data_IF_018860897364
#
_entry.id   IF_018860897364
#
_cell.length_a   1.000
_cell.length_b   1.000
_cell.length_c   1.000
_cell.angle_alpha   90.00
_cell.angle_beta   90.00
_cell.angle_gamma   90.00
#
_symmetry.space_group_name_H-M   'P 1'
#
loop_
_entity.id
_entity.type
_entity.pdbx_description
1 polymer ?
#
# COMPACT_ATOMS: atom_id res chain seq x y z
N UNK A 1 19.87 4.48 15.39
CA UNK A 1 18.73 4.99 14.14
C UNK A 1 18.73 4.01 13.30
N UNK A 2 17.53 3.83 13.41
CA UNK A 2 17.34 2.56 12.61
C UNK A 2 16.27 3.64 11.48
N UNK A 3 16.42 3.86 10.00
CA UNK A 3 15.40 4.73 9.17
C UNK A 3 16.07 5.92 8.20
N UNK A 4 17.59 5.77 8.09
CA UNK A 4 17.94 6.72 6.98
C UNK A 4 18.46 5.89 5.95
N UNK A 5 17.87 5.55 4.84
CA UNK A 5 18.02 5.08 3.68
C UNK A 5 17.37 5.62 2.93
N UNK A 6 18.47 6.96 1.82
CA UNK A 6 17.80 6.91 1.05
C UNK A 6 17.40 6.27 -0.20
N UNK A 7 15.75 6.65 -0.60
CA UNK A 7 15.30 5.90 -1.86
C UNK A 7 16.19 6.13 -2.65
N UNK A 8 15.58 4.93 -3.45
CA UNK A 8 16.42 4.84 -5.06
C UNK A 8 15.17 4.45 -5.89
N UNK A 9 15.57 5.47 -7.24
CA UNK A 9 14.73 5.18 -8.19
C UNK A 9 14.65 3.54 -8.93
N UNK A 10 13.50 3.03 -9.09
CA UNK A 10 13.03 2.01 -10.16
C UNK A 10 11.52 2.04 -10.33
N UNK A 11 11.43 0.85 -11.25
CA UNK A 11 10.05 0.72 -11.49
C UNK A 11 9.05 0.83 -10.58
N UNK A 12 8.94 0.55 -9.17
CA UNK A 12 8.27 0.74 -8.32
C UNK A 12 7.87 2.28 -7.88
N UNK A 13 9.01 2.61 -7.67
CA UNK A 13 10.02 4.08 -7.13
C UNK A 13 9.79 5.15 -8.20
N UNK A 14 9.08 6.08 -8.23
CA UNK A 14 9.76 7.37 -8.94
C UNK A 14 9.80 8.76 -8.38
N UNK A 15 10.78 8.84 -8.27
CA UNK A 15 10.94 10.77 -7.87
C UNK A 15 11.14 11.32 -8.76
N UNK A 16 10.82 12.73 -8.22
CA UNK A 16 10.64 13.60 -9.88
C UNK A 16 10.75 15.25 -9.10
N UNK A 17 11.78 16.36 -9.24
CA UNK A 17 11.29 17.39 -9.42
C UNK A 17 10.55 18.48 -10.06
N UNK A 18 9.57 18.69 -10.12
CA UNK A 18 8.93 20.10 -11.47
C UNK A 18 9.42 21.08 -11.23
N UNK A 19 10.88 21.80 -11.94
CA UNK A 19 11.38 23.00 -11.94
C UNK A 19 10.08 23.98 -12.38
N UNK A 20 9.51 24.04 -13.06
CA UNK A 20 8.68 25.36 -13.05
C UNK A 20 7.36 25.44 -11.86
N UNK A 21 7.22 24.52 -11.32
CA UNK A 21 6.45 24.74 -9.46
C UNK A 21 7.18 24.60 -8.74
N UNK A 22 8.50 23.99 -8.64
CA UNK A 22 9.26 24.33 -7.44
C UNK A 22 8.70 22.77 -6.59
N UNK A 23 7.78 21.75 -7.43
CA UNK A 23 7.22 20.58 -6.61
C UNK A 23 8.25 19.47 -6.63
N UNK A 24 8.65 18.74 -5.16
CA UNK A 24 9.12 17.67 -5.24
C UNK A 24 8.40 16.50 -5.11
N UNK A 25 7.98 15.40 -5.67
CA UNK A 25 6.99 14.42 -5.96
C UNK A 25 7.66 12.33 -5.41
N UNK A 26 7.07 12.07 -4.72
CA UNK A 26 7.45 10.86 -4.67
C UNK A 26 6.36 10.16 -4.75
N UNK A 27 6.59 8.47 -5.61
CA UNK A 27 5.32 7.94 -6.35
C UNK A 27 5.80 6.68 -5.84
N UNK A 28 5.03 5.96 -5.13
CA UNK A 28 5.15 4.32 -4.84
C UNK A 28 4.44 3.48 -5.54
N UNK A 29 4.34 2.80 -6.86
CA UNK A 29 3.76 2.04 -7.51
C UNK A 29 3.20 0.96 -6.50
N UNK A 30 1.89 0.66 -6.60
CA UNK A 30 1.25 -0.41 -5.20
C UNK A 30 1.75 -0.90 -4.06
N UNK A 31 1.89 0.54 -3.59
CA UNK A 31 1.98 0.81 -1.99
C UNK A 31 1.39 -0.57 -1.30
N UNK A 32 2.16 -1.03 -0.10
CA UNK A 32 1.87 -1.84 0.21
C UNK A 32 2.16 -1.90 1.82
N UNK A 33 2.02 -2.17 3.19
CA UNK A 33 2.06 -2.25 4.13
C UNK A 33 3.37 -1.73 4.51
N UNK A 34 4.31 -2.98 4.01
CA UNK A 34 5.89 -2.52 4.27
C UNK A 34 6.67 -0.92 3.90
N UNK A 35 5.60 -0.40 2.76
CA UNK A 35 5.69 0.77 2.45
C UNK A 35 5.44 1.71 3.16
N UNK A 36 4.54 1.54 4.64
CA UNK A 36 4.21 2.49 5.61
C UNK A 36 5.72 2.92 6.43
N UNK A 37 5.53 4.14 7.06
CA UNK A 37 7.19 4.92 7.67
C UNK A 37 6.68 6.57 7.51
N UNK A 38 7.71 6.46 7.90
CA UNK A 38 8.08 8.51 7.84
C UNK A 38 9.40 8.30 6.79
N UNK A 39 8.66 9.60 6.10
CA UNK A 39 9.21 10.31 4.71
C UNK A 39 9.76 11.10 4.75
N UNK A 40 11.03 11.63 4.04
CA UNK A 40 11.63 12.84 4.53
C UNK A 40 11.81 13.21 3.24
N UNK A 41 11.37 14.42 2.86
CA UNK A 41 12.59 15.30 1.34
C UNK A 41 13.03 16.13 2.09
N UNK A 42 14.42 16.25 1.17
CA UNK A 42 15.39 17.06 1.70
C UNK A 42 15.85 18.37 0.55
N UNK A 43 15.69 19.31 0.58
CA UNK A 43 15.73 20.09 -0.51
C UNK A 43 17.15 20.91 -0.39
N UNK A 44 18.13 20.71 -0.86
CA UNK A 44 19.42 21.63 -0.64
C UNK A 44 19.64 22.62 -2.15
N UNK A 45 19.77 24.16 -1.73
CA UNK A 45 19.90 24.79 -2.62
C UNK A 45 21.71 25.70 -2.18
N UNK A 46 22.49 25.83 -3.08
CA UNK A 46 23.55 26.89 -3.20
C UNK A 46 23.34 28.54 -3.64
N UNK A 47 23.24 29.01 -2.51
CA UNK A 47 22.62 30.48 -2.50
C UNK A 47 24.24 31.69 -2.50
N UNK A 48 23.74 32.10 -3.44
CA UNK A 48 25.00 33.81 -3.10
C UNK A 48 24.45 34.75 -2.30
N UNK A 49 24.93 34.80 -0.96
CA UNK A 49 24.26 36.08 0.07
C UNK A 49 24.92 37.43 -0.62
N UNK A 50 23.62 38.33 -1.49
CA UNK A 50 23.92 39.26 -1.81
C UNK A 50 24.88 40.27 -1.39
N UNK A 51 24.70 40.53 0.05
CA UNK A 51 26.05 41.19 0.65
C UNK A 51 27.71 40.85 0.54
N UNK A 52 27.55 39.68 0.78
CA UNK A 52 29.15 39.63 0.93
C UNK A 52 29.15 38.65 -0.10
N UNK A 53 28.78 38.33 -1.34
CA UNK A 53 29.27 37.35 -1.95
C UNK A 53 29.41 36.08 -2.03
N UNK A 54 29.37 35.36 -0.50
CA UNK A 54 29.45 34.01 -0.26
C UNK A 54 28.63 33.39 -1.17
N UNK A 55 29.18 32.30 -0.99
CA UNK A 55 28.59 30.89 -1.73
C UNK A 55 27.98 30.00 -0.08
N UNK A 56 26.52 30.13 -0.09
CA UNK A 56 26.02 29.30 1.25
C UNK A 56 24.92 27.98 0.84
N UNK A 57 25.21 26.90 0.96
CA UNK A 57 24.58 25.95 1.03
C UNK A 57 23.40 25.98 2.31
N UNK A 58 22.28 26.05 1.84
CA UNK A 58 21.11 25.94 2.69
C UNK A 58 19.93 24.70 2.41
N UNK A 59 19.87 24.44 3.15
CA UNK A 59 18.74 22.95 3.10
C UNK A 59 17.48 22.86 3.92
N UNK A 60 16.46 22.67 3.35
CA UNK A 60 15.23 22.71 3.53
C UNK A 60 14.77 21.17 3.67
N UNK A 61 13.86 20.62 5.14
CA UNK A 61 14.16 19.14 5.34
C UNK A 61 12.20 18.93 5.52
N UNK A 62 11.41 18.46 5.24
CA UNK A 62 10.02 18.41 5.30
C UNK A 62 9.96 16.62 5.43
N UNK A 63 9.09 16.13 6.54
CA UNK A 63 8.91 14.74 6.79
C UNK A 63 7.51 15.02 7.29
N UNK A 64 6.95 13.47 6.87
CA UNK A 64 5.69 12.93 6.63
C UNK A 64 5.40 11.92 6.93
N UNK A 65 4.42 11.48 7.96
CA UNK A 65 4.27 9.78 8.48
C UNK A 65 3.18 9.43 7.47
N UNK A 66 3.53 8.50 6.53
CA UNK A 66 2.50 7.67 5.90
C UNK A 66 2.00 6.20 6.42
N UNK A 67 0.94 5.85 6.56
CA UNK A 67 0.12 4.80 6.96
C UNK A 67 -0.69 4.06 5.70
N UNK A 68 0.04 2.88 5.12
CA UNK A 68 -0.60 1.93 4.19
C UNK A 68 -1.39 0.74 4.84
N UNK A 69 -2.72 0.72 4.40
CA UNK A 69 -3.65 -0.33 5.12
C UNK A 69 -3.60 -0.93 4.22
N UNK A 70 -3.92 -2.54 5.60
CA UNK A 70 -3.85 -4.05 4.48
C UNK A 70 -5.08 -4.18 3.88
N UNK A 71 -5.49 -4.15 2.65
CA UNK A 71 -7.03 -4.84 2.27
C UNK A 71 -7.45 -5.95 3.00
N UNK A 72 -8.78 -6.24 3.85
CA UNK A 72 -9.06 -7.42 4.31
C UNK A 72 -8.79 -8.58 2.85
N UNK A 73 -8.35 -9.51 3.03
CA UNK A 73 -8.39 -10.71 2.09
C UNK A 73 -9.50 -11.68 2.74
N UNK A 74 -11.03 -11.71 2.19
CA UNK A 74 -11.81 -12.15 2.91
C UNK A 74 -11.96 -13.32 1.94
N UNK A 75 -11.31 -14.37 2.15
CA UNK A 75 -10.79 -15.70 2.11
C UNK A 75 -11.95 -16.54 2.62
N UNK A 76 -12.81 -16.94 2.02
CA UNK A 76 -14.15 -18.12 1.81
C UNK A 76 -13.90 -19.03 1.32
N UNK A 77 -13.58 -20.24 2.88
CA UNK A 77 -13.14 -21.41 2.44
C UNK A 77 -14.73 -22.22 2.14
N UNK A 78 -14.68 -22.82 1.14
CA UNK A 78 -16.08 -23.59 0.99
C UNK A 78 -16.19 -25.19 1.58
N UNK A 79 -16.97 -24.89 2.68
CA UNK A 79 -17.51 -26.70 3.80
C UNK A 79 -18.34 -27.64 3.18
N UNK A 80 -17.76 -28.33 2.45
CA UNK A 80 -18.94 -29.38 1.71
C UNK A 80 -19.49 -30.42 3.12
N UNK A 81 -21.06 -29.97 2.70
CA UNK A 81 -21.63 -31.28 3.54
C UNK A 81 -21.77 -32.20 3.35
N UNK A 82 -21.33 -32.86 4.10
CA UNK A 82 -22.16 -34.89 3.61
C UNK A 82 -23.47 -34.65 3.53
N UNK A 83 -23.30 -35.36 2.12
CA UNK A 83 -24.87 -36.42 2.25
C UNK A 83 -25.50 -36.82 2.40
N UNK A 84 -26.51 -36.48 3.31
CA UNK A 84 -27.28 -37.57 3.80
C UNK A 84 -28.37 -38.45 3.47
N UNK A 85 -27.57 -39.78 3.44
CA UNK A 85 -28.63 -40.81 2.92
C UNK A 85 -29.84 -41.09 3.66
N UNK A 86 -31.10 -40.51 2.60
CA UNK A 86 -32.54 -41.17 3.19
C UNK A 86 -32.80 -42.10 2.65
N UNK A 87 -33.04 -43.22 3.40
CA UNK A 87 -33.82 -44.68 3.03
C UNK A 87 -35.62 -43.79 2.69
N UNK A 88 -35.96 -43.92 1.41
CA UNK A 88 -37.25 -43.99 1.16
C UNK A 88 -38.08 -45.35 1.71
N UNK A 89 -38.81 -45.16 2.76
CA UNK A 89 -39.75 -46.65 2.85
C UNK A 89 -40.60 -46.66 1.91
N UNK A 90 -40.88 -47.47 0.92
CA UNK A 90 -42.15 -47.94 0.29
C UNK A 90 -43.07 -47.75 0.75
N UNK A 91 -44.33 -47.35 0.66
CA UNK A 91 -45.43 -47.34 0.97
C UNK A 91 -45.99 -48.81 0.23
N UNK A 92 -46.59 -49.68 1.36
CA UNK A 92 -47.43 -50.91 0.56
C UNK A 92 -48.38 -50.46 0.23
N UNK A 93 -48.79 -50.47 -1.41
CA UNK A 93 -49.85 -50.67 -1.84
C UNK A 93 -51.15 -51.58 -0.62
N UNK A 94 -51.47 -50.75 -0.17
CA UNK A 94 -53.42 -52.04 0.36
C UNK A 94 -53.83 -52.14 -1.15
N UNK A 95 -53.77 -53.26 -1.29
CA UNK A 95 -54.95 -53.41 -2.43
C UNK A 95 -56.30 -53.39 -1.76
N UNK A 96 -57.28 -52.44 -1.58
CA UNK A 96 -58.88 -52.43 -1.64
C UNK A 96 -59.27 -53.41 -2.62
N UNK A 97 -59.85 -54.60 -2.26
CA UNK A 97 -60.77 -55.55 -2.44
C UNK A 97 -62.21 -55.26 -2.28
N UNK A 98 -62.78 -54.65 -3.46
CA UNK A 98 -64.80 -54.66 -3.12
C UNK A 98 -65.34 -55.47 -2.44
#
# INVERSE_FOLDING_TARGET
MLGDRELVQSDRVEMTFLEDTGVARLVIRKASQPDSGQYTCVASVDVVEPKTGRRLSKTITSSSSVIVEATPSHSSTLQFIKAVEIKLRQAEEEHIIE
#
